data_IF_378480439155
#
_entry.id   IF_378480439155
#
_cell.length_a   1.000
_cell.length_b   1.000
_cell.length_c   1.000
_cell.angle_alpha   90.00
_cell.angle_beta   90.00
_cell.angle_gamma   90.00
#
_symmetry.space_group_name_H-M   'P 1'
#
loop_
_entity.id
_entity.type
_entity.pdbx_description
1 polymer ?
#
# COMPACT_ATOMS: atom_id res chain seq x y z
N UNK A 1 8.63 -1.50 -19.89
CA UNK A 1 7.91 -1.77 -19.13
C UNK A 1 8.69 -2.09 -17.82
N UNK A 2 8.87 -1.29 -16.11
CA UNK A 2 9.59 -1.52 -15.40
C UNK A 2 9.14 -2.46 -14.62
N UNK A 3 10.42 -3.66 -13.96
CA UNK A 3 10.12 -4.00 -12.68
C UNK A 3 10.27 -2.52 -11.45
N UNK A 4 10.79 -2.12 -11.73
CA UNK A 4 11.27 -0.97 -10.59
C UNK A 4 10.67 0.43 -10.96
N UNK A 5 9.91 0.96 -9.96
CA UNK A 5 9.35 2.32 -10.01
C UNK A 5 9.28 2.85 -8.55
N UNK A 6 9.16 3.99 -8.78
CA UNK A 6 8.84 4.91 -7.25
C UNK A 6 7.23 4.89 -7.07
N UNK A 7 7.18 4.31 -5.77
CA UNK A 7 6.22 4.52 -5.37
C UNK A 7 6.02 5.25 -3.80
N UNK A 8 4.68 6.29 -3.66
CA UNK A 8 4.64 7.26 -3.19
C UNK A 8 4.32 7.49 -1.59
N UNK A 9 3.93 6.51 -1.52
CA UNK A 9 2.71 6.67 -0.30
C UNK A 9 3.59 5.54 0.65
N UNK A 10 4.72 5.57 0.84
CA UNK A 10 5.43 4.75 1.90
C UNK A 10 6.45 5.84 2.91
N UNK A 11 6.56 5.10 3.98
CA UNK A 11 6.67 6.12 5.54
C UNK A 11 8.03 6.76 4.94
N UNK A 12 8.34 8.02 5.01
CA UNK A 12 9.41 8.80 5.10
C UNK A 12 9.55 9.27 3.31
N UNK A 13 8.39 9.32 2.66
CA UNK A 13 8.76 9.56 1.70
C UNK A 13 8.39 8.58 0.32
N UNK A 14 8.74 9.00 -1.27
CA UNK A 14 8.58 8.18 -2.25
C UNK A 14 9.71 7.22 -1.79
N UNK A 15 9.67 5.84 -2.48
CA UNK A 15 10.79 4.79 -2.36
C UNK A 15 10.47 4.71 -3.95
N UNK A 16 11.79 3.91 -4.22
CA UNK A 16 11.67 2.56 -5.21
C UNK A 16 11.74 1.35 -4.73
N UNK A 17 10.84 1.02 -5.48
CA UNK A 17 10.59 -0.73 -5.03
C UNK A 17 10.75 -1.49 -6.91
N UNK A 18 10.81 -2.86 -5.77
CA UNK A 18 10.83 -3.81 -7.29
C UNK A 18 9.46 -4.89 -7.10
N UNK A 19 8.88 -4.77 -8.21
CA UNK A 19 7.82 -5.35 -8.54
C UNK A 19 8.20 -7.18 -8.83
N UNK A 20 7.38 -8.05 -8.89
CA UNK A 20 7.56 -9.35 -9.33
C UNK A 20 7.22 -9.81 -10.84
N UNK A 21 6.73 -8.72 -11.20
CA UNK A 21 6.50 -8.46 -12.59
C UNK A 21 6.81 -7.31 -13.07
N UNK A 22 6.32 -7.12 -14.34
CA UNK A 22 6.66 -5.83 -15.41
C UNK A 22 5.42 -5.05 -15.07
N UNK A 23 5.37 -4.13 -14.70
CA UNK A 23 4.12 -2.76 -14.67
C UNK A 23 3.94 -2.04 -16.14
N UNK A 24 2.89 -1.82 -17.01
CA UNK A 24 3.05 -1.09 -17.75
C UNK A 24 3.21 0.91 -17.27
N UNK A 25 3.85 1.34 -18.24
CA UNK A 25 4.29 2.83 -18.27
C UNK A 25 3.18 3.38 -17.79
N UNK A 26 1.49 3.66 -18.26
CA UNK A 26 0.55 4.12 -18.61
C UNK A 26 0.37 3.99 -17.17
N UNK A 27 0.25 3.21 -16.35
CA UNK A 27 -0.03 2.70 -14.63
C UNK A 27 0.52 3.71 -13.82
N UNK A 28 1.44 5.05 -14.43
CA UNK A 28 2.53 5.50 -13.54
C UNK A 28 1.46 7.20 -13.26
N UNK A 29 1.96 8.10 -12.70
CA UNK A 29 1.41 9.28 -12.63
C UNK A 29 1.73 10.24 -13.63
N UNK A 30 0.83 10.86 -14.69
CA UNK A 30 1.28 11.26 -15.93
C UNK A 30 1.97 12.65 -15.91
N UNK A 31 1.97 13.50 -14.63
CA UNK A 31 2.36 14.69 -14.31
C UNK A 31 4.01 14.01 -13.69
N UNK A 32 4.27 12.86 -12.61
CA UNK A 32 5.26 12.94 -11.86
C UNK A 32 6.65 11.59 -12.16
N UNK A 33 5.54 10.63 -12.87
CA UNK A 33 6.21 9.73 -13.12
C UNK A 33 6.05 8.45 -12.63
N UNK A 34 5.59 8.68 -10.74
CA UNK A 34 5.40 7.58 -9.40
C UNK A 34 4.12 7.13 -9.79
N UNK A 35 3.86 6.17 -9.21
CA UNK A 35 2.84 5.16 -8.86
C UNK A 35 2.33 5.72 -7.17
N UNK A 36 1.33 5.65 -6.82
CA UNK A 36 0.32 5.94 -5.47
C UNK A 36 -0.97 5.09 -4.89
N UNK A 37 -0.93 5.13 -3.66
CA UNK A 37 -2.26 4.39 -3.38
C UNK A 37 -3.51 5.32 -3.36
N UNK A 38 -3.72 6.21 -4.11
CA UNK A 38 -4.94 7.47 -4.81
C UNK A 38 -4.45 7.67 -6.23
N UNK A 39 -5.36 7.11 -7.06
CA UNK A 39 -4.63 7.66 -8.17
C UNK A 39 -6.18 7.77 -9.16
N UNK A 40 -6.08 8.75 -9.99
CA UNK A 40 -7.28 9.11 -10.44
C UNK A 40 -6.98 9.00 -12.26
N UNK A 41 -8.24 8.71 -13.45
CA UNK A 41 -8.19 8.48 -14.51
C UNK A 41 -8.72 9.46 -15.10
N UNK A 42 -8.37 10.38 -16.53
CA UNK A 42 -9.15 10.77 -17.34
C UNK A 42 -10.02 10.09 -18.70
N UNK A 43 -10.72 10.14 -19.25
CA UNK A 43 -11.72 10.03 -20.07
C UNK A 43 -10.86 8.89 -21.66
N UNK A 44 -9.42 9.36 -21.23
CA UNK A 44 -8.49 8.91 -22.37
C UNK A 44 -7.45 7.55 -21.95
N UNK A 45 -7.91 7.31 -20.42
CA UNK A 45 -7.32 6.32 -19.44
C UNK A 45 -5.81 6.47 -18.90
N UNK A 46 -5.13 7.89 -19.30
CA UNK A 46 -4.11 8.49 -18.08
C UNK A 46 -4.66 8.60 -16.52
N UNK A 47 -3.38 8.39 -16.13
CA UNK A 47 -3.83 8.49 -14.95
C UNK A 47 -2.55 9.59 -13.60
N UNK A 48 -3.48 9.92 -12.83
CA UNK A 48 -2.92 11.01 -11.98
C UNK A 48 -3.18 10.81 -10.41
N UNK A 49 -2.06 11.13 -9.83
CA UNK A 49 -1.93 10.55 -8.51
C UNK A 49 -2.67 11.98 -8.19
N UNK A 50 -2.75 11.48 -6.40
CA UNK A 50 -3.46 12.82 -5.35
C UNK A 50 -2.91 14.09 -5.45
N UNK A 51 -1.50 13.53 -5.15
CA UNK A 51 -0.65 14.64 -4.75
C UNK A 51 -0.42 15.81 -5.91
N UNK A 52 -0.91 15.32 -7.17
CA UNK A 52 -0.56 16.29 -8.30
C UNK A 52 -2.01 16.67 -8.78
N UNK A 53 -3.10 15.93 -8.26
CA UNK A 53 -4.37 16.99 -8.06
C UNK A 53 -4.38 17.69 -7.27
N UNK A 54 -3.89 17.60 -5.88
CA UNK A 54 -3.88 18.84 -5.17
C UNK A 54 -3.24 20.18 -5.54
N UNK A 55 -1.92 19.78 -6.12
CA UNK A 55 -0.81 20.53 -6.61
C UNK A 55 -1.23 21.77 -7.67
N UNK A 56 -2.41 20.68 -8.35
CA UNK A 56 -3.09 21.96 -9.35
C UNK A 56 -4.21 22.42 -9.02
N UNK A 57 -4.95 22.09 -7.95
CA UNK A 57 -6.24 22.51 -7.21
C UNK A 57 -6.52 23.44 -8.07
N UNK A 58 -6.33 24.34 -7.67
CA UNK A 58 -6.12 26.24 -7.88
C UNK A 58 -6.21 26.75 -9.23
N UNK A 59 -5.71 25.67 -10.35
CA UNK A 59 -5.65 25.59 -11.37
C UNK A 59 -6.61 25.28 -12.21
N UNK A 60 -7.64 24.45 -11.61
CA UNK A 60 -8.48 23.39 -12.13
C UNK A 60 -8.55 22.49 -13.41
N UNK A 61 -7.00 22.18 -13.47
CA UNK A 61 -6.20 21.90 -14.71
C UNK A 61 -5.45 21.01 -14.59
N UNK A 62 -4.58 19.85 -15.00
CA UNK A 62 -3.73 19.74 -14.83
C UNK A 62 -2.53 18.76 -16.26
N UNK A 63 -1.82 19.17 -16.26
CA UNK A 63 -0.66 18.67 -17.50
C UNK A 63 -0.13 17.05 -17.80
N UNK A 64 -0.60 16.91 -18.77
CA UNK A 64 -0.54 15.36 -18.94
C UNK A 64 0.81 14.92 -19.93
N UNK A 65 1.89 14.99 -19.52
CA UNK A 65 3.12 14.44 -20.54
C UNK A 65 3.36 13.67 -21.50
N UNK A 66 2.13 12.72 -21.14
CA UNK A 66 2.00 11.44 -22.21
C UNK A 66 1.40 11.90 -23.32
N UNK A 67 0.66 13.39 -24.03
CA UNK A 67 -0.12 13.34 -24.97
C UNK A 67 0.19 14.88 -24.55
N UNK A 68 1.13 15.43 -23.93
CA UNK A 68 1.28 16.99 -24.20
C UNK A 68 0.03 18.09 -24.27
N UNK A 69 -0.64 17.98 -22.79
CA UNK A 69 -2.52 18.05 -23.34
C UNK A 69 -2.34 18.43 -21.70
N UNK A 70 -3.20 19.91 -21.68
CA UNK A 70 -4.49 20.01 -20.34
C UNK A 70 -5.50 18.98 -20.24
N UNK A 71 -5.46 18.58 -19.03
CA UNK A 71 -6.83 17.85 -18.47
C UNK A 71 -7.74 18.41 -17.43
N UNK A 72 -9.05 18.70 -17.65
CA UNK A 72 -9.66 19.16 -16.30
C UNK A 72 -9.80 18.53 -15.04
N UNK A 73 -9.32 18.87 -13.99
CA UNK A 73 -9.92 18.05 -12.56
C UNK A 73 -11.16 17.44 -12.25
N UNK A 74 -12.34 18.29 -13.10
CA UNK A 74 -13.39 17.88 -12.72
C UNK A 74 -13.84 16.72 -14.10
N UNK A 75 -13.08 15.95 -14.40
CA UNK A 75 -12.57 14.93 -15.83
C UNK A 75 -12.20 13.88 -15.07
N UNK A 76 -11.55 13.92 -14.19
CA UNK A 76 -11.08 13.13 -13.55
C UNK A 76 -11.75 12.02 -12.50
N UNK A 77 -11.81 10.55 -13.18
CA UNK A 77 -12.73 9.38 -11.72
C UNK A 77 -11.65 8.84 -10.64
N UNK A 78 -12.10 8.31 -9.72
CA UNK A 78 -11.10 6.99 -8.76
C UNK A 78 -10.78 5.87 -10.10
N UNK A 79 -9.17 5.84 -9.86
CA UNK A 79 -8.53 4.72 -10.95
C UNK A 79 -8.80 3.51 -9.67
N UNK A 80 -10.15 3.04 -9.33
CA UNK A 80 -10.08 2.18 -8.14
C UNK A 80 -9.46 0.59 -8.90
N UNK A 81 -9.70 0.50 -9.61
CA UNK A 81 -9.19 -1.02 -10.44
C UNK A 81 -7.73 -1.18 -10.82
N UNK A 82 -7.27 0.28 -11.10
CA UNK A 82 -5.70 0.61 -11.24
C UNK A 82 -4.97 0.15 -9.70
N UNK A 83 -5.76 0.70 -8.82
CA UNK A 83 -5.23 1.01 -7.31
C UNK A 83 -5.60 -1.03 -6.64
N UNK A 84 -6.38 -1.73 -6.70
CA UNK A 84 -6.52 -2.55 -6.02
C UNK A 84 -6.13 -3.74 -6.81
N UNK A 85 -5.93 -3.40 -8.14
CA UNK A 85 -4.73 -4.96 -8.90
C UNK A 85 -3.16 -4.10 -8.78
N UNK A 86 -2.78 -3.47 -8.78
CA UNK A 86 -1.56 -3.07 -8.22
C UNK A 86 -1.14 -3.46 -6.41
N UNK A 87 -2.25 -3.11 -5.90
CA UNK A 87 -1.94 -3.11 -4.24
C UNK A 87 -1.49 -4.45 -4.20
N UNK A 88 -2.68 -5.48 -4.93
CA UNK A 88 -2.21 -7.11 -4.54
C UNK A 88 -1.22 -7.37 -5.42
N UNK A 89 -0.41 -6.42 -6.25
CA UNK A 89 1.18 -7.45 -6.60
C UNK A 89 2.46 -7.25 -5.66
N UNK A 90 2.95 -8.77 -5.75
CA UNK A 90 3.91 -8.92 -5.32
C UNK A 90 5.36 -7.99 -5.38
N UNK A 91 6.02 -7.37 -4.49
CA UNK A 91 7.19 -6.82 -4.41
C UNK A 91 7.85 -7.33 -3.69
N UNK A 92 9.28 -6.82 -3.90
CA UNK A 92 10.61 -7.73 -2.99
C UNK A 92 10.44 -5.46 -2.03
N UNK A 93 10.91 -6.25 -0.86
CA UNK A 93 11.33 -4.78 0.21
C UNK A 93 12.79 -4.22 0.18
N UNK A 94 12.41 -3.11 -0.54
CA UNK A 94 13.71 -1.48 -0.48
C UNK A 94 14.86 -2.17 -0.14
N UNK A 95 14.60 -3.01 1.25
CA UNK A 95 16.25 -3.47 2.17
C UNK A 95 16.78 -4.60 1.69
N UNK A 96 16.30 -5.11 0.50
CA UNK A 96 16.62 -6.19 -0.39
C UNK A 96 18.94 -6.71 -0.37
N UNK A 97 18.97 -5.11 -0.67
CA UNK A 97 20.34 -4.77 -1.01
C UNK A 97 20.87 -4.62 0.52
N UNK A 98 20.43 -4.52 1.62
CA UNK A 98 20.85 -4.57 3.02
C UNK A 98 20.48 -6.37 3.73
N UNK A 99 20.27 -6.92 2.75
CA UNK A 99 19.94 -8.68 3.03
C UNK A 99 18.78 -8.79 3.64
N UNK A 100 17.45 -7.71 3.12
CA UNK A 100 16.40 -8.21 3.70
C UNK A 100 15.54 -8.80 2.98
N UNK A 101 15.26 -10.69 2.99
CA UNK A 101 14.81 -11.32 2.53
C UNK A 101 13.42 -11.31 1.88
N UNK A 102 12.54 -10.34 2.65
CA UNK A 102 10.87 -10.51 2.44
C UNK A 102 10.60 -9.71 1.08
N UNK A 103 9.72 -10.26 0.73
CA UNK A 103 8.68 -9.87 0.02
C UNK A 103 6.92 -9.99 0.36
N UNK A 104 6.14 -9.42 -0.47
CA UNK A 104 5.15 -8.87 -0.18
C UNK A 104 4.09 -8.41 -1.15
N UNK A 105 2.82 -8.61 -0.61
CA UNK A 105 1.70 -7.37 -1.79
C UNK A 105 1.94 -5.89 -1.59
N UNK A 106 1.82 -5.04 -2.20
CA UNK A 106 2.24 -3.98 -2.15
C UNK A 106 1.73 -3.28 -0.90
N UNK A 107 0.28 -3.18 -0.57
CA UNK A 107 -0.23 -2.92 0.19
C UNK A 107 0.39 -3.32 1.49
N UNK A 108 0.72 -4.47 1.76
CA UNK A 108 1.33 -5.01 2.76
C UNK A 108 2.73 -4.57 3.51
N UNK A 109 3.59 -4.17 1.97
CA UNK A 109 4.85 -3.73 2.17
C UNK A 109 5.09 -2.45 3.42
N UNK A 110 4.02 -1.73 3.47
CA UNK A 110 4.11 -0.45 4.65
C UNK A 110 4.18 -0.87 5.94
N UNK A 111 3.57 -2.05 6.10
CA UNK A 111 3.57 -2.27 7.29
C UNK A 111 5.20 -3.22 7.52
N UNK A 112 5.46 -4.18 6.72
CA UNK A 112 6.15 -4.69 6.58
C UNK A 112 7.55 -3.50 6.90
N UNK A 113 7.96 -2.51 5.97
CA UNK A 113 8.99 -1.08 6.51
C UNK A 113 8.90 -0.24 7.37
N UNK A 114 7.50 -0.65 8.15
CA UNK A 114 7.82 -0.04 10.04
C UNK A 114 8.30 -0.84 10.80
N UNK A 115 7.96 -2.29 10.53
CA UNK A 115 8.86 -3.27 10.77
C UNK A 115 9.92 -4.00 11.09
N UNK A 116 10.81 -4.03 9.61
CA UNK A 116 11.89 -4.51 8.98
C UNK A 116 12.93 -4.07 9.87
N UNK A 117 13.72 -5.27 10.04
CA UNK A 117 14.99 -5.03 11.35
C UNK A 117 16.00 -4.18 10.57
N UNK A 118 16.00 -3.92 8.89
CA UNK A 118 17.30 -3.39 8.38
C UNK A 118 16.52 -2.00 7.68
N UNK A 119 15.47 -1.52 8.15
CA UNK A 119 14.51 -0.21 8.21
C UNK A 119 15.67 0.94 8.68
N UNK A 120 16.55 1.72 8.01
CA UNK A 120 17.55 2.80 8.97
C UNK A 120 16.51 3.28 9.86
N UNK A 121 16.92 3.75 10.86
CA UNK A 121 16.62 4.92 12.07
C UNK A 121 16.22 6.42 11.24
N UNK A 122 15.04 7.22 11.65
CA UNK A 122 14.80 8.29 10.82
C UNK A 122 14.94 9.21 11.92
N UNK A 123 15.33 10.64 11.77
CA UNK A 123 15.58 11.32 12.61
C UNK A 123 13.98 12.66 12.68
N UNK A 124 13.69 12.62 13.90
CA UNK A 124 12.39 13.36 13.93
C UNK A 124 12.77 14.90 13.05
N UNK A 125 11.90 15.77 12.84
CA UNK A 125 12.32 16.89 12.09
C UNK A 125 11.96 17.95 12.98
N UNK A 126 11.75 17.65 14.30
CA UNK A 126 11.92 19.07 15.91
C UNK A 126 12.61 18.94 16.89
N UNK A 127 13.24 17.80 16.89
CA UNK A 127 14.56 17.35 17.49
C UNK A 127 15.97 16.58 17.48
N UNK A 128 15.60 16.33 15.88
CA UNK A 128 16.97 15.87 15.45
C UNK A 128 17.11 14.28 16.06
N UNK A 129 16.50 13.48 16.59
CA UNK A 129 16.50 12.47 17.65
C UNK A 129 16.14 11.40 16.53
N UNK A 130 17.31 10.43 16.47
CA UNK A 130 17.03 8.94 15.63
C UNK A 130 16.02 7.77 16.11
N UNK A 131 15.12 7.47 15.69
CA UNK A 131 14.02 6.95 16.09
C UNK A 131 13.88 5.31 14.81
N UNK A 132 13.50 4.17 15.24
CA UNK A 132 12.93 3.54 14.49
C UNK A 132 11.50 3.82 14.09
N UNK A 133 11.31 3.59 12.70
CA UNK A 133 10.04 3.90 11.97
C UNK A 133 8.97 3.81 12.32
N UNK A 134 8.68 2.44 13.43
CA UNK A 134 7.62 2.41 14.28
C UNK A 134 7.13 3.53 15.09
N UNK A 135 8.48 3.84 15.81
CA UNK A 135 8.15 4.81 16.62
C UNK A 135 8.18 6.10 16.83
N UNK A 136 8.60 6.45 15.49
CA UNK A 136 9.20 7.92 15.15
C UNK A 136 7.58 8.69 15.07
N UNK A 137 6.27 8.14 14.66
CA UNK A 137 4.96 8.42 14.68
C UNK A 137 4.32 9.25 16.12
N UNK A 138 4.71 7.87 16.85
CA UNK A 138 3.79 8.46 18.07
C UNK A 138 5.37 9.45 19.00
N UNK A 139 6.13 9.16 18.66
CA UNK A 139 7.15 10.89 18.08
C UNK A 139 6.70 11.80 17.99
N UNK A 140 6.51 11.75 16.81
CA UNK A 140 6.52 13.08 16.00
C UNK A 140 4.58 13.43 16.77
N UNK A 141 4.10 12.74 17.29
CA UNK A 141 2.61 13.24 17.87
C UNK A 141 2.80 13.89 18.88
N UNK A 142 3.97 13.50 19.85
CA UNK A 142 4.04 13.89 21.46
C UNK A 142 5.39 14.23 21.60
N UNK A 143 6.36 15.12 20.44
CA UNK A 143 7.65 15.58 20.32
C UNK A 143 7.61 16.93 21.32
N UNK A 144 8.36 17.37 22.21
CA UNK A 144 8.25 18.54 23.15
C UNK A 144 9.01 19.69 22.14
N UNK A 145 9.48 19.51 21.23
CA UNK A 145 9.67 20.49 20.19
C UNK A 145 9.32 20.92 19.23
N UNK A 146 8.30 19.83 19.10
CA UNK A 146 7.05 20.35 18.02
C UNK A 146 6.14 21.51 18.47
N UNK A 147 6.54 22.70 17.47
CA UNK A 147 5.70 23.62 17.78
C UNK A 147 3.92 23.71 17.56
N UNK A 148 3.59 24.02 18.49
CA UNK A 148 1.83 24.40 18.03
C UNK A 148 1.82 25.59 18.49
N UNK A 149 0.54 26.20 17.51
CA UNK A 149 -0.25 27.30 17.25
C UNK A 149 -0.98 27.87 18.63
N UNK A 150 -0.89 28.65 19.15
CA UNK A 150 -1.38 29.25 20.37
C UNK A 150 -2.86 30.33 19.88
N UNK A 151 -3.97 29.53 20.22
CA UNK A 151 -4.85 30.30 19.68
C UNK A 151 -5.50 32.04 20.11
N UNK A 152 -4.52 32.28 21.00
CA UNK A 152 -4.86 33.04 21.66
C UNK A 152 -3.92 34.30 20.98
N UNK A 153 -2.78 34.37 20.47
CA UNK A 153 -1.82 35.10 20.04
C UNK A 153 -1.34 34.46 19.08
N UNK A 154 -1.56 33.72 17.84
CA UNK A 154 -1.60 32.76 16.55
C UNK A 154 0.10 32.79 16.64
N UNK A 155 0.94 32.91 17.87
CA UNK A 155 2.00 32.19 17.57
C UNK A 155 2.35 31.21 17.69
N UNK A 156 3.34 30.36 17.25
CA UNK A 156 4.01 28.79 17.25
C UNK A 156 4.66 28.88 18.47
N UNK A 157 4.66 28.00 19.18
CA UNK A 157 5.40 28.16 20.42
C UNK A 157 5.84 26.51 20.44
N UNK A 158 6.70 26.26 20.73
CA UNK A 158 7.21 24.72 21.20
C UNK A 158 6.68 24.17 22.22
N UNK A 159 6.27 22.93 22.08
CA UNK A 159 5.12 21.43 22.96
C UNK A 159 5.65 21.88 24.86
N UNK A 160 7.13 21.97 24.38
CA UNK A 160 7.78 22.00 25.81
C UNK A 160 7.47 23.00 26.62
N UNK A 161 7.45 24.66 26.03
CA UNK A 161 7.07 25.94 26.43
C UNK A 161 5.03 25.85 26.55
N UNK A 162 4.74 25.38 26.05
CA UNK A 162 3.44 25.87 25.34
C UNK A 162 2.41 26.44 26.77
N UNK A 163 2.55 25.44 27.65
CA UNK A 163 1.64 25.53 28.83
C UNK A 163 2.31 26.88 29.63
N UNK A 164 3.53 26.77 29.94
CA UNK A 164 3.86 28.30 30.60
C UNK A 164 3.30 29.58 30.14
N UNK A 165 3.45 29.37 28.51
CA UNK A 165 3.15 30.48 27.13
C UNK A 165 1.78 30.63 27.66
N UNK A 166 0.92 29.50 27.60
CA UNK A 166 -0.67 29.57 27.74
C UNK A 166 -0.91 30.56 29.18
N UNK A 167 0.11 30.05 30.32
CA UNK A 167 -0.16 30.74 31.48
C UNK A 167 0.02 31.96 31.83
N UNK A 168 1.20 33.07 30.59
CA UNK A 168 1.30 33.86 30.47
C UNK A 168 0.42 34.68 29.73
N UNK A 169 -0.06 34.02 28.90
CA UNK A 169 -0.59 34.74 27.46
C UNK A 169 -2.25 35.35 27.51
N UNK A 170 -2.90 33.98 28.52
CA UNK A 170 -4.29 34.29 29.37
C UNK A 170 -4.43 35.54 30.17
N UNK A 171 -2.99 35.80 30.81
CA UNK A 171 -2.69 37.18 31.86
C UNK A 171 -2.31 38.02 31.08
N UNK A 172 -2.16 38.30 29.71
CA UNK A 172 -2.44 39.58 29.03
C UNK A 172 -3.90 39.96 28.48
N UNK A 173 -4.93 41.14 29.06
CA UNK A 173 -5.44 41.74 28.32
C UNK A 173 -5.06 42.36 27.14
N UNK A 174 -5.89 42.62 26.60
CA UNK A 174 -5.56 43.37 25.10
C UNK A 174 -5.01 44.62 25.17
N UNK A 175 -4.15 44.63 25.03
CA UNK A 175 -3.37 46.05 24.58
C UNK A 175 -2.68 46.18 23.21
N UNK A 176 -3.56 45.52 21.96
CA UNK A 176 -2.94 45.50 20.53
C UNK A 176 -4.32 46.40 19.90
N UNK A 177 -4.97 47.65 20.08
CA UNK A 177 -5.39 48.45 19.79
C UNK A 177 -4.48 49.42 18.98
N UNK A 178 -3.72 49.18 18.01
CA UNK A 178 -3.69 50.68 17.11
C UNK A 178 -4.63 50.06 15.67
N UNK A 179 -5.11 50.85 15.50
CA UNK A 179 -5.81 51.00 14.10
C UNK A 179 -4.87 51.64 12.93
N UNK A 180 -5.36 51.53 11.46
CA UNK A 180 -4.78 51.58 10.75
C UNK A 180 -3.86 53.21 10.53
N UNK A 181 -2.86 53.12 10.03
CA UNK A 181 -2.46 54.79 9.57
C UNK A 181 -2.90 54.72 7.68
N UNK A 182 -3.08 55.68 7.27
CA UNK A 182 -3.46 55.64 5.99
C UNK A 182 -2.58 57.13 5.69
N UNK A 183 -2.34 57.29 4.69
CA UNK A 183 -1.63 58.21 3.63
C UNK A 183 -0.79 59.71 4.28
N UNK A 184 0.20 60.01 3.30
CA UNK A 184 0.90 60.91 2.80
C UNK A 184 1.69 60.56 1.97
N UNK A 185 1.67 60.52 0.83
CA UNK A 185 1.30 61.95 -0.36
C UNK A 185 2.72 62.17 -0.79
N UNK A 186 2.72 62.15 -2.07
CA UNK A 186 4.05 62.67 -2.82
C UNK A 186 4.34 64.08 -3.18
N UNK A 187 5.20 64.48 -3.84
CA UNK A 187 5.00 65.21 -5.08
C UNK A 187 5.82 64.49 -6.03
N UNK A 188 5.56 65.23 -7.56
CA UNK A 188 5.41 64.67 -9.07
C UNK A 188 6.42 64.98 -9.63
N UNK A 189 7.02 64.92 -10.84
CA UNK A 189 7.14 65.24 -12.07
C UNK A 189 7.91 63.81 -12.79
N UNK A 190 7.40 63.43 -14.00
CA UNK A 190 6.91 64.30 -15.21
C UNK A 190 8.21 64.11 -15.94
N UNK A 191 8.11 63.36 -17.51
CA UNK A 191 7.22 63.01 -18.18
C UNK A 191 7.88 61.57 -18.60
N UNK A 192 8.09 60.85 -20.07
CA UNK A 192 7.37 61.45 -21.48
C UNK A 192 6.81 60.37 -22.15
N UNK A 193 6.38 60.74 -23.60
CA UNK A 193 5.86 59.46 -24.56
C UNK A 193 7.29 59.38 -25.23
N UNK A 194 7.42 57.82 -25.99
CA UNK A 194 6.27 57.50 -27.17
C UNK A 194 6.26 55.92 -27.41
N UNK A 195 5.39 55.46 -28.23
CA UNK A 195 5.07 54.56 -29.04
C UNK A 195 4.88 55.25 -30.39
N UNK A 196 5.08 54.19 -31.54
CA UNK A 196 3.78 53.28 -32.13
C UNK A 196 4.78 52.30 -32.87
N UNK A 197 3.59 51.42 -33.54
CA UNK A 197 4.00 50.89 -34.96
C UNK A 197 4.29 49.46 -35.02
N UNK A 198 3.52 48.42 -35.76
CA UNK A 198 3.57 46.92 -36.54
C UNK A 198 4.72 47.35 -37.40
N UNK A 199 5.16 45.84 -38.06
CA UNK A 199 4.56 45.06 -39.47
C UNK A 199 5.27 43.90 -39.62
N UNK A 200 5.13 42.81 -40.07
CA UNK A 200 5.79 41.79 -40.56
C UNK A 200 6.63 40.99 -40.51
N UNK A 201 6.79 39.48 -40.81
CA UNK A 201 7.83 38.66 -40.41
C UNK A 201 8.28 38.93 -42.37
N UNK A 202 9.00 38.02 -42.52
CA UNK A 202 8.41 37.02 -43.71
C UNK A 202 8.92 35.03 -43.38
N UNK A 203 8.45 34.45 -44.74
CA UNK A 203 8.04 32.96 -44.09
C UNK A 203 9.78 32.11 -44.39
N UNK A 204 9.21 30.55 -43.08
CA UNK A 204 9.58 29.41 -43.80
C UNK A 204 11.12 29.15 -44.40
N UNK A 205 11.78 27.98 -43.75
CA UNK A 205 13.03 27.25 -44.42
C UNK A 205 12.31 26.00 -43.53
N UNK A 206 12.22 24.92 -44.94
CA UNK A 206 11.50 23.74 -43.93
C UNK A 206 12.40 23.07 -43.93
N UNK A 207 12.58 21.45 -42.80
CA UNK A 207 13.32 20.51 -42.69
C UNK A 207 12.48 19.29 -42.41
N UNK A 208 12.46 18.75 -43.26
CA UNK A 208 11.95 17.25 -43.84
C UNK A 208 11.56 16.21 -42.43
N UNK A 209 10.33 16.15 -42.30
CA UNK A 209 10.12 14.72 -42.14
C UNK A 209 10.90 13.37 -41.83
N UNK A 210 11.35 12.40 -40.95
CA UNK A 210 11.79 11.54 -41.08
C UNK A 210 10.09 10.31 -41.43
N UNK A 211 9.93 9.71 -42.45
CA UNK A 211 8.45 8.66 -42.41
C UNK A 211 8.56 7.19 -41.44
N UNK A 212 7.24 7.06 -40.49
CA UNK A 212 7.51 6.07 -39.69
C UNK A 212 7.39 5.09 -39.48
N UNK A 213 7.82 4.06 -39.33
CA UNK A 213 7.91 2.80 -38.94
C UNK A 213 8.22 2.01 -37.55
N UNK A 214 7.55 0.97 -37.62
CA UNK A 214 8.43 -0.30 -36.47
C UNK A 214 8.08 0.25 -34.77
N UNK A 215 7.45 0.96 -34.30
CA UNK A 215 7.11 0.57 -33.21
C UNK A 215 6.40 -1.09 -32.81
N UNK A 216 7.39 -1.86 -32.58
CA UNK A 216 6.51 -2.73 -32.43
C UNK A 216 5.79 -2.82 -31.17
N UNK A 217 4.25 -2.93 -31.19
CA UNK A 217 3.54 -3.22 -30.53
C UNK A 217 3.62 -4.90 -30.16
N UNK A 218 4.24 -4.89 -28.86
CA UNK A 218 4.37 -6.23 -28.10
C UNK A 218 2.84 -6.71 -27.82
N UNK A 219 2.57 -7.61 -28.72
CA UNK A 219 0.95 -8.36 -28.75
C UNK A 219 1.11 -9.30 -27.50
N UNK A 220 -0.29 -9.26 -27.12
CA UNK A 220 -0.74 -10.02 -25.96
C UNK A 220 -0.21 -11.53 -25.66
N UNK A 221 -0.16 -12.01 -26.65
CA UNK A 221 0.12 -14.03 -27.42
C UNK A 221 1.66 -13.91 -26.31
N UNK A 222 2.19 -12.70 -25.69
CA UNK A 222 3.82 -13.38 -24.48
C UNK A 222 3.43 -13.22 -23.01
N UNK A 223 2.04 -13.26 -23.28
CA UNK A 223 1.59 -13.59 -21.30
C UNK A 223 0.95 -14.97 -21.24
N UNK A 224 1.18 -15.10 -20.26
CA UNK A 224 0.64 -16.87 -20.18
C UNK A 224 0.12 -16.43 -18.42
N UNK A 225 -1.10 -16.61 -18.04
CA UNK A 225 -1.84 -16.25 -16.72
C UNK A 225 -1.11 -17.58 -15.83
N UNK A 226 -1.06 -17.36 -14.77
CA UNK A 226 -0.69 -17.63 -13.32
C UNK A 226 -1.67 -18.98 -12.95
N UNK A 227 -1.55 -20.23 -12.92
CA UNK A 227 -2.52 -21.31 -12.42
C UNK A 227 -3.18 -21.37 -10.91
N UNK A 228 -2.14 -19.96 -10.22
CA UNK A 228 -2.51 -20.04 -8.72
C UNK A 228 -3.48 -18.83 -8.80
N UNK A 229 -3.12 -17.36 -9.08
CA UNK A 229 -3.98 -16.27 -9.10
C UNK A 229 -4.72 -15.74 -10.55
N UNK A 230 -5.00 -16.51 -11.41
CA UNK A 230 -5.04 -16.24 -12.76
C UNK A 230 -4.12 -15.02 -13.59
N UNK A 231 -3.59 -13.82 -12.52
CA UNK A 231 -2.74 -12.77 -13.80
C UNK A 231 -2.02 -13.35 -14.88
N UNK A 232 -2.39 -12.49 -16.03
CA UNK A 232 -1.78 -12.85 -17.38
C UNK A 232 0.09 -12.48 -17.02
N UNK A 233 0.91 -12.98 -16.58
CA UNK A 233 2.41 -12.55 -16.48
C UNK A 233 2.92 -13.57 -18.05
N UNK A 234 4.12 -12.23 -18.51
CA UNK A 234 4.79 -12.53 -19.16
C UNK A 234 5.80 -13.62 -19.21
N UNK A 235 6.06 -14.77 -20.50
CA UNK A 235 6.51 -15.86 -20.33
C UNK A 235 7.75 -15.75 -20.25
N UNK A 236 8.55 -15.05 -19.94
CA UNK A 236 10.20 -15.05 -19.65
C UNK A 236 10.09 -14.62 -18.32
N UNK A 237 8.66 -14.39 -17.65
CA UNK A 237 8.60 -13.99 -16.22
C UNK A 237 8.24 -14.72 -15.60
N UNK A 238 7.26 -15.82 -15.73
CA UNK A 238 5.96 -16.54 -15.57
C UNK A 238 7.36 -17.91 -14.32
N UNK A 239 8.36 -18.08 -14.74
CA UNK A 239 8.81 -18.84 -13.60
C UNK A 239 9.47 -18.07 -12.41
N UNK A 240 9.72 -16.80 -12.18
CA UNK A 240 10.12 -16.13 -11.29
C UNK A 240 9.36 -15.63 -10.64
N UNK A 241 7.79 -15.34 -11.30
CA UNK A 241 6.60 -15.32 -10.53
C UNK A 241 5.61 -16.18 -9.64
N UNK A 242 6.64 -17.74 -10.03
CA UNK A 242 6.11 -19.05 -9.34
C UNK A 242 6.56 -18.77 -8.03
N UNK A 243 8.00 -18.40 -7.78
CA UNK A 243 8.63 -18.50 -6.57
C UNK A 243 8.17 -17.59 -5.76
N UNK A 244 7.68 -16.61 -6.16
CA UNK A 244 6.96 -15.76 -5.78
C UNK A 244 5.41 -15.30 -5.29
N UNK A 245 5.08 -16.51 -6.18
CA UNK A 245 3.30 -16.19 -5.99
C UNK A 245 2.55 -16.50 -4.58
N UNK A 246 1.86 -15.21 -4.22
CA UNK A 246 1.25 -15.44 -2.72
C UNK A 246 0.17 -16.39 -2.71
N UNK A 247 -0.72 -17.02 -3.71
CA UNK A 247 -1.95 -17.91 -3.73
C UNK A 247 -1.50 -19.01 -4.23
N UNK A 248 0.17 -19.06 -4.31
CA UNK A 248 0.60 -20.44 -5.15
C UNK A 248 0.72 -21.21 -3.04
N UNK A 249 0.22 -22.47 -3.80
CA UNK A 249 0.40 -23.77 -2.94
C UNK A 249 1.55 -24.37 -2.56
N UNK A 250 2.19 -24.52 -1.09
CA UNK A 250 2.87 -25.19 -0.47
C UNK A 250 2.39 -26.09 0.60
N UNK A 251 3.04 -26.73 0.82
CA UNK A 251 2.71 -28.07 1.60
C UNK A 251 3.67 -27.90 3.11
N UNK A 252 2.39 -27.80 3.91
CA UNK A 252 3.41 -27.74 5.34
C UNK A 252 4.01 -28.46 6.03
N UNK A 253 4.79 -28.12 6.74
CA UNK A 253 5.81 -28.91 7.33
C UNK A 253 5.25 -29.94 8.60
N UNK A 254 4.42 -29.69 9.31
CA UNK A 254 3.91 -30.02 10.03
C UNK A 254 2.52 -30.73 9.89
N UNK A 255 1.88 -30.64 8.78
CA UNK A 255 0.46 -31.09 8.69
C UNK A 255 0.40 -32.25 7.43
N UNK A 256 1.11 -31.51 6.19
CA UNK A 256 1.04 -31.78 4.48
C UNK A 256 -0.03 -30.72 4.14
N UNK A 257 -0.96 -30.22 4.64
CA UNK A 257 -1.76 -29.78 3.75
C UNK A 257 -1.11 -28.54 3.16
N UNK A 258 -1.73 -28.55 1.81
CA UNK A 258 -1.52 -27.66 0.72
C UNK A 258 -2.39 -25.92 1.46
N UNK A 259 -1.08 -25.16 1.75
CA UNK A 259 -1.75 -23.97 1.73
C UNK A 259 -0.95 -22.61 1.05
N UNK A 260 -1.98 -21.71 0.50
CA UNK A 260 -1.30 -20.55 0.32
C UNK A 260 -0.13 -19.79 0.97
N UNK A 261 0.74 -19.07 0.50
CA UNK A 261 1.40 -18.52 0.97
C UNK A 261 0.96 -16.85 1.72
N UNK A 262 -0.45 -16.90 1.06
CA UNK A 262 -1.23 -15.85 1.99
C UNK A 262 -1.71 -16.29 3.78
N UNK A 263 -2.41 -17.13 3.26
CA UNK A 263 -2.70 -17.78 4.24
C UNK A 263 -1.96 -18.78 5.60
N UNK A 264 -0.35 -18.99 5.45
CA UNK A 264 0.56 -19.53 5.51
C UNK A 264 0.39 -19.23 7.21
N UNK A 265 0.36 -18.46 7.53
CA UNK A 265 0.63 -17.36 8.63
C UNK A 265 -0.57 -17.89 9.55
N UNK A 266 -1.57 -17.45 9.25
CA UNK A 266 -2.91 -17.59 9.96
C UNK A 266 -2.96 -19.29 10.15
N UNK A 267 -2.49 -20.13 8.93
CA UNK A 267 -2.75 -21.49 9.65
C UNK A 267 -1.64 -21.58 10.64
N UNK A 268 -0.19 -21.41 10.58
CA UNK A 268 1.09 -21.19 11.42
C UNK A 268 0.42 -21.56 12.51
N UNK A 269 -0.48 -20.36 13.11
CA UNK A 269 -1.03 -19.70 14.06
C UNK A 269 -1.91 -20.91 14.83
N UNK A 270 -2.64 -21.93 14.16
CA UNK A 270 -3.80 -22.55 14.69
C UNK A 270 -3.45 -23.98 14.29
N UNK A 271 -2.16 -24.60 13.55
CA UNK A 271 -1.82 -25.92 13.25
C UNK A 271 -1.57 -26.67 14.49
N UNK A 272 -2.63 -27.74 14.35
CA UNK A 272 -2.78 -28.81 15.28
C UNK A 272 -1.59 -30.03 15.73
N UNK A 273 -0.58 -29.95 14.56
CA UNK A 273 0.29 -30.52 14.55
C UNK A 273 1.67 -29.57 14.75
N UNK A 274 1.38 -28.37 14.48
CA UNK A 274 3.14 -27.53 14.72
C UNK A 274 3.48 -27.04 16.49
N UNK A 275 4.48 -28.13 16.44
CA UNK A 275 5.11 -28.07 17.77
C UNK A 275 4.90 -27.22 18.84
N UNK A 276 4.95 -26.04 18.56
CA UNK A 276 4.72 -24.40 19.52
C UNK A 276 3.07 -24.62 20.10
N UNK A 277 2.34 -24.77 18.88
CA UNK A 277 0.89 -24.98 19.64
C UNK A 277 0.56 -26.04 20.27
N UNK A 278 1.05 -27.11 19.95
CA UNK A 278 1.16 -28.61 20.78
C UNK A 278 1.36 -28.11 22.39
N UNK A 279 2.55 -27.25 22.34
CA UNK A 279 3.00 -26.84 23.67
C UNK A 279 1.79 -25.87 24.24
N UNK A 280 1.90 -24.62 24.02
CA UNK A 280 0.62 -23.69 24.42
C UNK A 280 -0.68 -24.71 24.54
N UNK A 281 -1.59 -25.70 23.83
CA UNK A 281 -2.53 -26.78 24.55
C UNK A 281 -1.77 -27.51 26.01
N UNK A 282 -1.40 -27.77 26.19
CA UNK A 282 -0.03 -28.39 26.99
C UNK A 282 0.32 -27.79 28.12
N UNK A 283 -0.31 -26.51 28.69
CA UNK A 283 -0.34 -25.53 29.47
C UNK A 283 -1.32 -25.59 30.01
N UNK A 284 -1.73 -26.26 31.62
CA UNK A 284 -3.21 -26.39 32.25
C UNK A 284 -3.64 -25.02 32.55
N UNK A 285 -4.72 -24.58 31.85
CA UNK A 285 -5.70 -23.39 31.99
C UNK A 285 -6.02 -23.47 33.40
N UNK A 286 -5.50 -22.97 34.26
CA UNK A 286 -5.96 -22.75 36.25
C UNK A 286 -7.03 -22.42 36.29
N UNK A 287 -8.41 -22.83 35.97
CA UNK A 287 -10.13 -21.71 36.27
C UNK A 287 -9.78 -22.18 37.07
N UNK A 288 -9.86 -20.99 38.10
CA UNK A 288 -10.50 -20.77 39.52
C UNK A 288 -12.02 -21.10 39.57
N UNK A 289 -12.52 -22.06 39.81
CA UNK A 289 -14.23 -22.11 39.64
C UNK A 289 -14.48 -21.90 41.43
N UNK A 290 -15.21 -20.63 41.68
CA UNK A 290 -15.44 -20.08 42.85
C UNK A 290 -16.87 -20.71 43.18
N UNK A 291 -16.67 -21.27 44.60
CA UNK A 291 -18.01 -21.81 45.30
C UNK A 291 -19.24 -21.27 45.40
N UNK A 292 -20.18 -21.57 45.05
CA UNK A 292 -21.90 -21.07 45.63
C UNK A 292 -23.13 -21.83 44.84
N UNK A 293 -23.81 -22.11 45.21
CA UNK A 293 -24.12 -22.92 46.17
C UNK A 293 -25.69 -23.61 46.31
N UNK A 294 -26.09 -24.50 46.99
CA UNK A 294 -26.68 -25.35 46.94
C UNK A 294 -28.55 -24.95 46.58
N UNK A 295 -29.39 -25.69 45.61
CA UNK A 295 -30.83 -26.09 46.12
C UNK A 295 -30.75 -27.17 45.53
N UNK A 296 -31.51 -28.19 45.82
CA UNK A 296 -32.69 -29.52 44.86
C UNK A 296 -33.87 -29.17 44.91
N UNK A 297 -34.19 -29.89 44.29
CA UNK A 297 -36.10 -30.96 43.77
C UNK A 297 -35.58 -31.63 43.33
N UNK A 298 -36.58 -32.97 43.65
CA UNK A 298 -37.31 -33.97 42.82
C UNK A 298 -36.82 -34.49 41.59
N UNK A 299 -36.66 -35.69 41.43
CA UNK A 299 -37.51 -36.95 40.92
C UNK A 299 -38.10 -37.05 39.52
N UNK A 300 -38.23 -38.26 39.32
CA UNK A 300 -38.17 -39.69 39.41
C UNK A 300 -37.96 -40.87 38.31
N UNK A 301 -37.85 -42.29 38.33
CA UNK A 301 -37.67 -43.00 37.60
C UNK A 301 -38.53 -43.69 36.27
N UNK A 302 -38.01 -43.94 35.27
CA UNK A 302 -38.67 -45.45 35.08
C UNK A 302 -37.48 -45.56 33.50
N UNK A 303 -37.73 -46.99 33.36
CA UNK A 303 -36.70 -48.12 32.66
C UNK A 303 -36.89 -48.26 31.02
N UNK A 304 -36.00 -49.24 30.60
CA UNK A 304 -36.13 -50.04 29.21
C UNK A 304 -36.02 -49.23 28.12
N UNK A 305 -35.66 -49.67 27.06
CA UNK A 305 -34.84 -51.58 26.51
C UNK A 305 -33.39 -50.61 25.62
N UNK A 306 -32.44 -51.44 25.45
CA UNK A 306 -31.99 -52.58 24.76
C UNK A 306 -32.43 -53.37 23.75
N UNK A 307 -31.04 -53.93 23.09
CA UNK A 307 -30.95 -54.89 21.73
C UNK A 307 -30.00 -54.23 21.08
N UNK A 308 -28.73 -54.88 20.50
CA UNK A 308 -27.84 -54.85 19.78
C UNK A 308 -27.84 -56.24 18.67
N UNK A 309 -26.95 -57.05 18.20
CA UNK A 309 -26.89 -56.76 16.82
C UNK A 309 -26.94 -58.54 15.85
N UNK A 310 -27.41 -58.53 14.67
CA UNK A 310 -26.34 -59.78 14.23
C UNK A 310 -26.05 -59.56 12.68
N UNK A 311 -25.50 -60.45 11.93
CA UNK A 311 -24.83 -60.06 10.54
C UNK A 311 -25.72 -61.25 10.03
N UNK A 312 -25.17 -61.98 8.92
CA UNK A 312 -24.54 -62.82 7.68
C UNK A 312 -24.74 -62.81 6.22
N UNK A 313 -23.82 -63.25 5.71
CA UNK A 313 -23.70 -63.89 4.41
C UNK A 313 -24.65 -63.24 2.80
N UNK A 314 -24.27 -64.07 1.41
CA UNK A 314 -23.24 -64.45 0.83
C UNK A 314 -23.96 -64.00 -0.48
N UNK A 315 -22.58 -64.51 -1.44
CA UNK A 315 -21.19 -65.07 -1.72
C UNK A 315 -20.54 -64.46 -3.05
N UNK A 316 -20.18 -65.36 -4.07
CA UNK A 316 -19.57 -65.68 -5.24
C UNK A 316 -20.05 -65.40 -6.51
N UNK A 317 -19.38 -65.18 -7.56
CA UNK A 317 -18.30 -66.01 -8.37
C UNK A 317 -17.53 -65.35 -9.86
N UNK A 318 -16.77 -66.14 -10.22
CA UNK A 318 -15.84 -66.17 -11.51
C UNK A 318 -15.19 -64.86 -12.15
N UNK A 319 -14.40 -64.33 -12.93
CA UNK A 319 -13.63 -65.30 -13.05
C UNK A 319 -12.33 -65.00 -14.23
N UNK A 320 -10.80 -64.74 -14.05
CA UNK A 320 -9.68 -64.70 -15.17
C UNK A 320 -9.74 -64.09 -15.78
N UNK A 321 -8.35 -63.23 -16.06
CA UNK A 321 -7.53 -63.85 -16.94
C UNK A 321 -6.21 -62.66 -17.11
N UNK A 322 -4.89 -63.28 -17.01
CA UNK A 322 -3.74 -62.17 -17.07
C UNK A 322 -3.27 -61.88 -18.37
N UNK A 323 -2.69 -60.97 -18.56
CA UNK A 323 -1.03 -60.51 -19.42
C UNK A 323 -0.07 -60.01 -18.70
N UNK A 324 1.28 -60.37 -18.38
CA UNK A 324 2.55 -59.34 -18.33
C UNK A 324 3.26 -58.77 -19.91
N UNK A 325 4.42 -58.63 -19.65
CA UNK A 325 5.66 -58.16 -20.71
C UNK A 325 5.44 -56.54 -20.62
N UNK A 326 6.06 -55.81 -20.38
CA UNK A 326 7.96 -55.94 -20.72
C UNK A 326 8.37 -55.92 -21.68
N UNK A 327 9.06 -54.99 -22.00
CA UNK A 327 10.51 -54.49 -22.65
C UNK A 327 10.33 -54.84 -24.34
N UNK A 328 10.55 -53.85 -25.21
CA UNK A 328 11.77 -53.65 -25.64
C UNK A 328 11.94 -51.63 -25.88
#
# INVERSE_FOLDING_TARGET
MPREVEYRDFPGGPIRIEFSDELPHWNMCAPCGMLSAEMYKDERGHFFCRACIDANSQRKRIFCKHENRDVQLSNLNEATELVLSTQELTVFCPNKKLGCTKYCHLNNMKQHLMECPLTPNRKCKACDTMLPMKDLRDHEALCPETYIQCNICNKGISRRTYEHHRNECQRLPELSKRGPREKKSAPSASSSASAPASLTGPEVASIKDPDPSTTKSITDEDKKSCQFCERPVKKCNYEKHLQVCVKREEECSHCSLPISREDWKTHEDVCEKNPENIKRESAPSVCKLGEKGKKNLTSDNDAKNSGIPKQLLHSDKNSSKNSSYEII
#
